data_IF_125619518653
#
_entry.id   IF_125619518653
#
_cell.length_a   1.000
_cell.length_b   1.000
_cell.length_c   1.000
_cell.angle_alpha   90.00
_cell.angle_beta   90.00
_cell.angle_gamma   90.00
#
_symmetry.space_group_name_H-M   'P 1'
#
loop_
_entity.id
_entity.type
_entity.pdbx_description
1 polymer ?
#
# COMPACT_ATOMS: atom_id res chain seq x y z
N UNK A 1 17.22 -8.15 -8.69
CA UNK A 1 16.45 -8.68 -9.00
C UNK A 1 16.73 -10.21 -8.20
N UNK A 2 15.25 -10.80 -7.73
CA UNK A 2 15.76 -12.58 -7.16
C UNK A 2 15.90 -13.53 -8.05
N UNK A 3 16.94 -14.28 -7.34
CA UNK A 3 17.32 -15.61 -8.18
C UNK A 3 16.69 -16.76 -7.89
N UNK A 4 16.12 -17.43 -8.37
CA UNK A 4 15.92 -18.97 -8.45
C UNK A 4 16.07 -19.71 -7.49
N UNK A 5 17.68 -20.00 -7.01
CA UNK A 5 18.25 -20.23 -5.85
C UNK A 5 17.10 -19.49 -4.69
N UNK A 6 17.38 -18.46 -4.49
CA UNK A 6 16.43 -17.59 -3.34
C UNK A 6 14.83 -17.81 -3.45
N UNK A 7 14.59 -17.80 -4.48
CA UNK A 7 13.07 -18.15 -4.79
C UNK A 7 12.52 -19.91 -3.81
N UNK A 8 13.62 -20.55 -4.05
CA UNK A 8 13.33 -22.24 -3.34
C UNK A 8 13.37 -21.69 -1.89
N UNK A 9 14.69 -21.75 -1.66
CA UNK A 9 14.21 -21.12 -0.18
C UNK A 9 12.80 -20.53 0.42
N UNK A 10 12.72 -19.05 -0.02
CA UNK A 10 11.51 -18.53 0.26
C UNK A 10 10.37 -19.29 0.45
N UNK A 11 10.14 -20.59 -0.72
CA UNK A 11 9.18 -21.55 -0.69
C UNK A 11 9.67 -22.61 0.61
N UNK A 12 10.57 -22.74 1.26
CA UNK A 12 10.78 -23.60 1.52
C UNK A 12 10.71 -22.79 3.14
N UNK A 13 10.66 -22.34 3.52
CA UNK A 13 10.12 -21.23 4.42
C UNK A 13 8.72 -21.49 4.90
N UNK A 14 7.75 -21.05 3.88
CA UNK A 14 6.35 -21.25 3.69
C UNK A 14 6.17 -22.55 3.94
N UNK A 15 6.50 -23.85 3.08
CA UNK A 15 6.04 -25.09 2.88
C UNK A 15 7.45 -25.76 2.35
N UNK A 16 8.19 -26.68 3.34
CA UNK A 16 9.00 -27.31 3.06
C UNK A 16 8.45 -28.67 1.71
N UNK A 17 7.41 -28.65 1.99
CA UNK A 17 7.01 -30.15 1.07
C UNK A 17 6.43 -29.67 -0.57
N UNK A 18 6.58 -28.29 -0.63
CA UNK A 18 5.80 -27.78 -1.83
C UNK A 18 6.98 -27.60 -2.84
N UNK A 19 7.10 -28.55 -4.20
CA UNK A 19 8.12 -28.49 -5.46
C UNK A 19 7.32 -27.34 -6.21
N UNK A 20 7.86 -26.22 -7.02
CA UNK A 20 7.34 -25.29 -8.27
C UNK A 20 7.65 -25.97 -9.11
N UNK A 21 7.02 -25.76 -10.11
CA UNK A 21 7.36 -25.89 -11.55
C UNK A 21 8.41 -24.82 -11.88
N UNK A 22 8.82 -25.24 -13.19
CA UNK A 22 10.13 -24.15 -14.12
C UNK A 22 9.42 -22.97 -14.06
N UNK A 23 8.18 -23.30 -14.43
CA UNK A 23 6.73 -22.00 -15.56
C UNK A 23 6.46 -20.70 -14.23
N UNK A 24 6.27 -21.66 -12.95
CA UNK A 24 5.71 -21.37 -11.90
C UNK A 24 6.37 -20.28 -11.28
N UNK A 25 7.82 -20.80 -11.41
CA UNK A 25 9.10 -20.28 -10.98
C UNK A 25 9.24 -18.94 -11.47
N UNK A 26 9.37 -19.03 -13.06
CA UNK A 26 9.19 -17.98 -13.91
C UNK A 26 8.60 -16.67 -14.35
N UNK A 27 7.45 -17.29 -13.30
CA UNK A 27 6.01 -16.23 -13.71
C UNK A 27 6.38 -15.68 -12.19
N UNK A 28 6.95 -16.42 -11.54
CA UNK A 28 6.56 -15.51 -9.59
C UNK A 28 7.97 -14.51 -9.83
N UNK A 29 9.32 -14.73 -10.57
CA UNK A 29 10.16 -14.31 -10.56
C UNK A 29 9.57 -12.57 -11.11
N UNK A 30 8.91 -12.78 -12.60
CA UNK A 30 8.33 -11.75 -13.40
C UNK A 30 7.79 -10.99 -12.85
N UNK A 31 7.11 -11.60 -11.58
CA UNK A 31 6.08 -10.96 -10.70
C UNK A 31 6.58 -9.98 -9.81
N UNK A 32 7.79 -10.09 -9.38
CA UNK A 32 8.30 -9.82 -8.23
C UNK A 32 9.48 -8.85 -8.68
N UNK A 33 9.97 -9.33 -10.09
CA UNK A 33 10.69 -7.89 -10.60
C UNK A 33 9.33 -6.75 -11.07
N UNK A 34 8.27 -6.77 -11.84
CA UNK A 34 7.38 -6.39 -11.35
C UNK A 34 7.35 -5.22 -10.54
N UNK A 35 6.63 -5.90 -9.10
CA UNK A 35 6.24 -5.87 -8.03
C UNK A 35 7.58 -4.41 -7.64
N UNK A 36 8.69 -4.67 -7.49
CA UNK A 36 10.19 -3.90 -7.71
C UNK A 36 9.75 -2.78 -8.11
N UNK A 37 9.77 -3.12 -9.56
CA UNK A 37 9.48 -1.66 -10.43
C UNK A 37 8.51 -0.75 -10.46
N UNK A 38 7.01 -1.30 -10.09
CA UNK A 38 6.11 -0.49 -9.28
C UNK A 38 6.32 0.19 -7.82
N UNK A 39 7.05 -0.33 -7.25
CA UNK A 39 7.68 0.28 -5.95
C UNK A 39 8.38 1.65 -5.90
N UNK A 40 9.19 1.09 -6.89
CA UNK A 40 10.42 2.26 -7.17
C UNK A 40 9.95 3.09 -7.79
N UNK A 41 8.76 3.29 -8.91
CA UNK A 41 8.14 4.00 -9.20
C UNK A 41 7.53 4.94 -9.02
N UNK A 42 6.49 4.37 -7.52
CA UNK A 42 5.56 4.75 -6.82
C UNK A 42 6.15 5.71 -5.59
N UNK A 43 7.59 5.26 -5.30
CA UNK A 43 8.42 5.78 -4.28
C UNK A 43 8.93 7.12 -4.32
N UNK A 44 9.52 6.81 -5.18
CA UNK A 44 10.36 8.01 -6.42
C UNK A 44 8.70 9.31 -6.71
N UNK A 45 8.16 8.96 -7.04
CA UNK A 45 7.04 10.08 -7.17
C UNK A 45 6.62 10.89 -6.08
N UNK A 46 6.49 9.65 -4.61
CA UNK A 46 6.18 10.48 -3.73
C UNK A 46 7.53 11.20 -2.57
N UNK A 47 8.66 10.90 -3.39
CA UNK A 47 9.66 11.66 -2.74
C UNK A 47 9.92 13.01 -3.73
N UNK A 48 8.69 13.12 -4.72
CA UNK A 48 9.16 14.30 -5.82
C UNK A 48 8.56 15.07 -5.22
N UNK A 49 6.75 14.31 -4.55
CA UNK A 49 5.39 15.09 -4.03
C UNK A 49 6.25 16.00 -3.37
N UNK A 50 6.86 15.71 -2.20
CA UNK A 50 7.78 16.06 -1.19
C UNK A 50 8.71 17.39 -1.48
N UNK A 51 8.95 17.23 -2.51
CA UNK A 51 10.28 18.29 -3.06
C UNK A 51 11.52 17.41 -2.51
N UNK A 52 11.55 16.52 -2.03
CA UNK A 52 13.08 15.57 -1.96
C UNK A 52 13.60 15.00 -2.93
N UNK A 53 14.65 15.01 -3.17
CA UNK A 53 15.71 14.31 -4.22
C UNK A 53 16.03 12.80 -3.86
N UNK A 54 15.57 12.88 -2.62
CA UNK A 54 15.91 10.95 -1.91
C UNK A 54 14.50 10.36 -1.50
N UNK A 55 14.57 8.97 -1.72
CA UNK A 55 13.60 8.38 -1.51
C UNK A 55 13.92 8.50 -0.17
N UNK A 56 12.28 8.16 0.80
CA UNK A 56 12.67 7.72 2.40
C UNK A 56 11.58 7.16 2.69
N UNK A 57 12.38 5.99 3.76
CA UNK A 57 10.98 5.14 4.47
C UNK A 57 9.86 5.27 4.27
N UNK A 58 9.27 6.55 4.63
CA UNK A 58 7.75 6.63 4.72
C UNK A 58 7.47 7.02 3.26
N UNK A 59 7.71 7.13 2.38
CA UNK A 59 7.95 7.14 0.77
C UNK A 59 6.80 5.40 0.50
N UNK A 60 8.22 4.71 0.80
CA UNK A 60 7.55 3.28 1.08
C UNK A 60 6.66 2.69 1.74
N UNK A 61 6.81 3.02 2.90
CA UNK A 61 5.58 2.68 3.69
C UNK A 61 4.20 3.12 3.48
N UNK A 62 4.10 4.47 2.79
CA UNK A 62 2.64 4.79 2.20
C UNK A 62 2.29 3.81 1.11
N UNK A 63 3.39 3.35 0.16
CA UNK A 63 2.77 3.09 -1.41
C UNK A 63 2.24 1.49 -0.61
N UNK A 64 3.05 0.91 0.28
CA UNK A 64 2.23 -0.54 0.30
C UNK A 64 1.35 -0.21 1.64
N UNK A 65 1.06 0.42 2.16
CA UNK A 65 -0.06 0.51 3.07
C UNK A 65 -1.72 0.41 2.22
N UNK A 66 -1.02 1.60 0.98
CA UNK A 66 -2.64 2.40 0.30
C UNK A 66 -2.56 1.52 -0.60
N UNK A 67 -1.69 0.82 -1.35
CA UNK A 67 -1.92 -0.24 -2.60
C UNK A 67 -1.81 -1.22 -2.22
N UNK A 68 -1.11 -2.50 -1.40
CA UNK A 68 -0.91 -3.75 -1.10
C UNK A 68 -1.47 -3.73 0.35
N UNK A 69 -2.01 -2.77 0.99
CA UNK A 69 -2.34 -2.88 2.30
C UNK A 69 -1.82 -3.78 3.26
N UNK A 70 -0.44 -3.83 3.15
CA UNK A 70 0.87 -4.36 3.94
C UNK A 70 0.81 -3.38 5.11
N UNK A 71 1.39 -3.81 6.04
CA UNK A 71 1.88 -3.00 7.02
C UNK A 71 3.10 -3.77 7.75
N UNK A 72 4.00 -3.19 7.89
CA UNK A 72 5.69 -3.62 7.92
C UNK A 72 5.82 -3.03 9.50
N UNK A 73 5.99 -4.42 10.50
CA UNK A 73 6.09 -4.04 12.08
C UNK A 73 7.89 -3.59 12.27
N UNK A 74 7.74 -2.46 13.14
CA UNK A 74 9.06 -1.28 13.02
C UNK A 74 9.43 -0.43 12.06
N UNK A 75 9.00 -0.41 11.71
CA UNK A 75 8.74 0.48 10.30
C UNK A 75 7.78 1.39 10.41
N UNK A 76 8.01 3.15 10.87
CA UNK A 76 7.23 3.68 10.42
C UNK A 76 6.18 3.95 12.23
N UNK A 77 7.12 5.08 13.13
CA UNK A 77 6.15 5.04 14.06
C UNK A 77 5.57 6.31 14.44
N UNK A 78 5.12 7.30 13.27
CA UNK A 78 4.43 7.76 13.41
C UNK A 78 3.25 7.84 12.50
N UNK A 79 2.31 7.21 13.60
CA UNK A 79 0.87 7.45 13.29
C UNK A 79 1.02 8.17 12.15
N UNK A 80 0.54 7.17 10.85
CA UNK A 80 -0.70 8.51 9.69
C UNK A 80 -1.65 7.87 10.37
N UNK A 81 -1.87 8.68 10.84
CA UNK A 81 -3.34 8.59 11.82
C UNK A 81 -4.47 8.51 10.67
N UNK A 82 -4.99 8.06 10.46
CA UNK A 82 -5.91 7.51 9.43
C UNK A 82 -7.00 8.45 9.77
N UNK A 83 -7.10 9.49 9.08
CA UNK A 83 -8.22 10.70 8.51
C UNK A 83 -8.52 11.34 9.31
N UNK A 84 -7.88 12.16 9.69
CA UNK A 84 -8.80 13.59 10.24
C UNK A 84 -10.09 13.93 9.07
N UNK A 85 -11.11 13.28 9.94
CA UNK A 85 -12.79 13.65 9.28
C UNK A 85 -12.44 15.26 8.78
N UNK A 86 -12.28 15.13 7.15
CA UNK A 86 -12.64 16.77 7.13
C UNK A 86 -13.45 17.51 7.84
N UNK A 87 -13.19 18.74 8.35
CA UNK A 87 -14.10 19.62 8.99
C UNK A 87 -15.40 19.11 7.92
N UNK A 88 -16.65 18.82 8.35
CA UNK A 88 -17.75 18.87 7.60
C UNK A 88 -18.42 20.49 6.94
N UNK A 89 -17.88 20.90 5.88
CA UNK A 89 -18.34 22.05 4.99
C UNK A 89 -19.34 22.65 5.85
N UNK A 90 -19.85 23.75 5.93
CA UNK A 90 -21.44 24.19 6.46
C UNK A 90 -22.14 24.16 5.66
N UNK A 91 -21.84 24.02 4.27
CA UNK A 91 -22.95 23.63 3.20
C UNK A 91 -23.46 22.32 3.41
N UNK A 92 -22.40 21.39 3.99
CA UNK A 92 -22.82 20.10 3.74
C UNK A 92 -23.96 19.58 5.52
N UNK A 93 -23.54 20.58 6.43
CA UNK A 93 -24.24 21.03 7.60
C UNK A 93 -25.88 21.14 7.10
N UNK A 94 -25.48 22.52 6.14
CA UNK A 94 -26.88 22.81 5.73
C UNK A 94 -28.26 21.99 5.13
N UNK A 95 -27.34 20.98 4.37
CA UNK A 95 -28.10 20.12 3.65
C UNK A 95 -28.28 18.49 4.22
N UNK A 96 -27.61 18.34 5.53
CA UNK A 96 -27.69 17.12 6.71
C UNK A 96 -29.17 17.25 7.16
N UNK A 97 -29.47 19.06 7.77
CA UNK A 97 -30.40 19.42 8.25
C UNK A 97 -31.64 19.27 7.23
N UNK A 98 -31.87 20.25 6.19
CA UNK A 98 -32.75 20.01 5.26
C UNK A 98 -33.46 18.49 5.51
N UNK A 99 -32.78 17.45 4.97
CA UNK A 99 -32.87 16.24 5.25
C UNK A 99 -33.49 15.61 6.02
N UNK A 100 -32.75 16.08 7.08
CA UNK A 100 -33.74 15.50 8.29
C UNK A 100 -34.88 16.13 8.91
N UNK A 101 -34.84 17.09 8.71
CA UNK A 101 -36.50 18.01 8.43
C UNK A 101 -37.43 17.23 7.32
N UNK A 102 -37.29 17.17 6.51
CA UNK A 102 -38.04 16.03 5.40
C UNK A 102 -38.17 15.03 6.11
N UNK A 103 -37.70 14.06 6.33
CA UNK A 103 -38.09 12.99 7.05
C UNK A 103 -38.18 12.90 8.38
N UNK A 104 -38.10 14.04 8.99
CA UNK A 104 -39.66 13.97 10.67
C UNK A 104 -40.83 14.25 9.91
N UNK A 105 -40.97 14.75 8.63
CA UNK A 105 -42.47 15.57 8.14
C UNK A 105 -43.32 14.49 7.75
N UNK A 106 -42.64 13.31 7.69
CA UNK A 106 -43.51 12.22 7.32
C UNK A 106 -43.41 10.99 8.48
#
# INVERSE_FOLDING_TARGET
MLTKPRLTELVREVDTTTQLDEDVEELLLQIIDDFVEDTVKSTSAFAKHRKSNKIEVRDVQLHFERKYNMWIPGFGTDELRPYKRAAVTEAHKQRLALIRKTIKKY
#
